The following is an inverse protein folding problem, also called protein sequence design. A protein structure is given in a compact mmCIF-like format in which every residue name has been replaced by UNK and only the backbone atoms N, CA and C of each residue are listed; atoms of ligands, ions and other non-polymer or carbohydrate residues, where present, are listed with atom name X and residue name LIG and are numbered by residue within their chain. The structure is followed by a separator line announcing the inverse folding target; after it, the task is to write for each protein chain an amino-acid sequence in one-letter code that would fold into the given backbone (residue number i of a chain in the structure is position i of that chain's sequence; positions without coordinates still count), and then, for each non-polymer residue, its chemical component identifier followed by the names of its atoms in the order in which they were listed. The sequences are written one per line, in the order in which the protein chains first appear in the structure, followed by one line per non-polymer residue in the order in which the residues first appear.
data_IF_352256423621
#
_entry.id   IF_352256423621
#
_cell.length_a   1.000
_cell.length_b   1.000
_cell.length_c   1.000
_cell.angle_alpha   90.00
_cell.angle_beta   90.00
_cell.angle_gamma   90.00
#
_symmetry.space_group_name_H-M   'P 1'
#
loop_
_entity.id
_entity.type
_entity.pdbx_description
1 polymer ?
#
# COMPACT_ATOMS: atom_id res chain seq x y z
N UNK A 1 0.72 8.50 -27.79
CA UNK A 1 1.75 7.51 -26.74
C UNK A 1 0.51 6.78 -26.25
N UNK A 2 1.00 5.23 -26.10
CA UNK A 2 0.03 4.46 -25.20
C UNK A 2 -0.17 4.29 -24.18
N UNK A 3 -1.49 5.19 -23.85
CA UNK A 3 -1.85 4.70 -22.29
C UNK A 3 -1.64 3.19 -22.27
N UNK A 4 -0.87 2.75 -20.70
CA UNK A 4 -1.07 1.21 -20.05
C UNK A 4 -2.44 1.01 -19.93
N UNK A 5 -2.72 -0.37 -20.36
CA UNK A 5 -4.30 -0.47 -19.97
C UNK A 5 -4.35 -0.74 -18.95
N UNK A 6 -5.39 -0.35 -17.90
CA UNK A 6 -6.21 -0.98 -17.02
C UNK A 6 -5.94 -2.14 -16.60
N UNK A 7 -5.71 -2.76 -15.52
CA UNK A 7 -5.22 -3.51 -14.47
C UNK A 7 -6.89 -4.67 -15.30
N UNK A 8 -6.37 -5.67 -16.11
CA UNK A 8 -8.05 -6.18 -17.17
C UNK A 8 -8.12 -7.44 -15.61
N UNK A 9 -9.10 -7.13 -14.82
CA UNK A 9 -9.28 -8.41 -13.63
C UNK A 9 -9.72 -9.31 -14.07
N UNK A 10 -9.57 -10.79 -13.80
CA UNK A 10 -10.14 -12.22 -14.21
C UNK A 10 -11.38 -12.30 -13.85
N UNK A 11 -12.17 -12.82 -14.36
CA UNK A 11 -13.62 -13.29 -13.63
C UNK A 11 -13.83 -14.22 -12.71
N UNK A 12 -12.71 -15.16 -12.50
CA UNK A 12 -12.40 -16.25 -11.04
C UNK A 12 -11.28 -15.89 -10.41
N UNK A 13 -11.39 -15.79 -9.41
CA UNK A 13 -10.36 -15.51 -8.25
C UNK A 13 -10.52 -16.43 -7.43
N UNK A 14 -8.88 -17.04 -7.37
CA UNK A 14 -8.90 -18.01 -6.11
C UNK A 14 -8.02 -17.18 -5.16
N UNK A 15 -8.56 -17.58 -3.80
CA UNK A 15 -8.24 -16.94 -2.84
C UNK A 15 -8.02 -18.01 -1.83
N UNK A 16 -6.86 -17.74 -0.81
CA UNK A 16 -6.01 -18.82 0.24
C UNK A 16 -6.76 -18.07 1.51
N UNK A 17 -7.07 -16.78 1.53
CA UNK A 17 -7.23 -16.33 2.88
C UNK A 17 -8.33 -15.91 3.21
N UNK A 18 -8.89 -16.81 4.13
CA UNK A 18 -10.47 -16.03 5.04
C UNK A 18 -10.39 -14.43 5.08
N UNK A 19 -9.21 -13.85 5.76
CA UNK A 19 -9.14 -12.78 5.76
C UNK A 19 -9.63 -11.54 4.88
N UNK A 20 -9.00 -12.22 3.48
CA UNK A 20 -9.24 -11.48 1.82
C UNK A 20 -10.58 -11.36 1.73
N UNK A 21 -10.93 -12.66 1.94
CA UNK A 21 -12.79 -12.98 1.68
C UNK A 21 -13.65 -12.00 1.98
N UNK A 22 -13.07 -12.07 3.65
CA UNK A 22 -14.60 -11.31 5.01
C UNK A 22 -14.18 -9.75 4.57
N UNK A 23 -12.98 -8.98 3.37
CA UNK A 23 -13.06 -7.48 3.29
C UNK A 23 -14.69 -7.15 2.88
N UNK A 24 -15.14 -6.28 3.44
CA UNK A 24 -16.35 -5.86 2.60
C UNK A 24 -16.37 -5.07 1.39
N UNK A 25 -17.70 -5.63 0.80
CA UNK A 25 -16.93 -5.07 -1.09
C UNK A 25 -16.07 -5.28 -1.87
N UNK A 26 -15.02 -6.31 -1.36
CA UNK A 26 -13.83 -6.90 -1.89
C UNK A 26 -14.36 -7.24 -3.68
N UNK A 27 -15.41 -7.71 -3.87
CA UNK A 27 -16.01 -7.74 -5.27
C UNK A 27 -16.41 -6.84 -6.38
N UNK A 28 -16.13 -5.79 -5.86
CA UNK A 28 -16.50 -4.48 -6.19
C UNK A 28 -15.40 -4.03 -6.70
N UNK A 29 -14.50 -3.67 -5.60
CA UNK A 29 -12.86 -4.01 -5.84
C UNK A 29 -12.05 -4.69 -7.06
N UNK A 30 -12.85 -5.88 -7.36
CA UNK A 30 -12.15 -6.82 -7.89
C UNK A 30 -13.37 -7.19 -9.08
N UNK A 31 -14.09 -5.73 -9.39
CA UNK A 31 -14.65 -5.67 -10.86
C UNK A 31 -16.55 -7.03 -11.01
N UNK A 32 -16.10 -7.38 -9.86
CA UNK A 32 -18.00 -8.52 -9.59
C UNK A 32 -17.28 -9.59 -9.66
N UNK A 33 -15.87 -10.10 -9.69
CA UNK A 33 -14.68 -11.70 -9.65
C UNK A 33 -15.70 -12.52 -8.78
N UNK A 34 -15.78 -13.65 -9.28
CA UNK A 34 -16.22 -14.68 -8.39
C UNK A 34 -15.35 -15.42 -7.47
N UNK A 35 -15.13 -15.22 -6.35
CA UNK A 35 -14.19 -15.78 -5.65
C UNK A 35 -14.14 -17.04 -4.95
N UNK A 36 -13.35 -18.09 -5.27
CA UNK A 36 -12.73 -19.28 -5.21
C UNK A 36 -12.17 -19.61 -4.00
N UNK A 37 -12.70 -20.13 -2.70
CA UNK A 37 -11.82 -20.24 -2.32
C UNK A 37 -10.51 -22.06 -2.00
N UNK A 38 -9.85 -21.67 -1.65
CA UNK A 38 -8.92 -22.75 -2.08
C UNK A 38 -9.18 -23.89 -3.39
N UNK A 39 -8.78 -22.65 -4.29
CA UNK A 39 -9.21 -23.83 -5.18
C UNK A 39 -8.17 -25.21 -5.56
N UNK A 40 -8.77 -26.15 -6.11
CA UNK A 40 -7.36 -27.27 -6.52
C UNK A 40 -6.79 -27.09 -7.83
N UNK A 41 -5.65 -28.08 -7.87
CA UNK A 41 -4.58 -27.30 -8.90
C UNK A 41 -5.52 -27.85 -10.17
N UNK A 42 -6.95 -27.91 -10.51
CA UNK A 42 -7.33 -28.27 -11.81
C UNK A 42 -7.44 -27.18 -12.88
N UNK A 43 -7.07 -27.32 -13.80
CA UNK A 43 -6.69 -26.53 -14.93
C UNK A 43 -8.24 -25.98 -15.48
N UNK A 44 -8.47 -24.32 -15.46
CA UNK A 44 -9.48 -24.21 -15.15
C UNK A 44 -10.75 -24.20 -13.94
N UNK A 45 -9.93 -24.20 -12.74
CA UNK A 45 -10.84 -23.62 -11.20
C UNK A 45 -11.00 -22.28 -11.67
N UNK A 46 -9.79 -21.73 -11.74
CA UNK A 46 -9.70 -20.27 -11.74
C UNK A 46 -8.96 -19.41 -12.85
N UNK A 47 -9.02 -18.26 -12.99
CA UNK A 47 -8.41 -17.30 -13.83
C UNK A 47 -6.98 -16.66 -13.17
N UNK A 48 -6.93 -16.35 -12.24
CA UNK A 48 -5.84 -16.21 -11.13
C UNK A 48 -5.90 -15.88 -10.08
N UNK A 49 -4.57 -16.13 -8.96
CA UNK A 49 -4.77 -16.05 -7.38
C UNK A 49 -4.38 -14.70 -7.33
N UNK A 50 -5.27 -14.05 -5.93
CA UNK A 50 -5.31 -12.57 -5.45
C UNK A 50 -4.37 -13.62 -3.78
N UNK A 51 -3.65 -12.52 -3.45
CA UNK A 51 -2.69 -12.38 -2.01
C UNK A 51 -2.79 -11.30 -1.61
N UNK A 52 -2.55 -11.03 -0.10
CA UNK A 52 -2.39 -9.82 0.27
C UNK A 52 -0.55 -9.20 0.02
N UNK A 53 -0.22 -8.77 -0.81
CA UNK A 53 1.15 -8.29 -0.89
C UNK A 53 2.12 -9.35 -1.35
N UNK A 54 2.89 -9.08 -1.06
CA UNK A 54 4.30 -9.97 -0.89
C UNK A 54 4.78 -11.06 0.50
N UNK A 55 4.18 -10.53 1.74
CA UNK A 55 3.84 -10.95 3.00
C UNK A 55 4.59 -12.11 3.16
N UNK A 56 4.68 -12.87 4.25
CA UNK A 56 4.98 -14.13 4.18
C UNK A 56 3.85 -14.96 4.49
N UNK A 57 2.65 -14.40 5.11
CA UNK A 57 1.50 -15.00 5.12
C UNK A 57 0.87 -14.99 3.43
N UNK A 58 1.29 -15.08 2.35
CA UNK A 58 0.94 -14.84 0.97
C UNK A 58 1.64 -15.59 0.12
N UNK A 59 2.61 -16.25 1.20
CA UNK A 59 3.27 -17.37 0.22
C UNK A 59 3.14 -18.82 -0.32
N UNK A 60 1.88 -19.21 0.41
CA UNK A 60 1.33 -20.15 -0.42
C UNK A 60 0.61 -19.87 -1.24
N UNK A 61 -0.12 -18.84 -1.42
CA UNK A 61 -0.83 -18.17 -2.71
C UNK A 61 0.09 -17.89 -4.09
N UNK A 62 1.27 -17.54 -3.89
CA UNK A 62 1.59 -17.11 -4.94
C UNK A 62 2.74 -18.41 -4.96
N UNK A 63 3.33 -19.48 -4.57
CA UNK A 63 3.84 -20.63 -4.73
C UNK A 63 2.59 -21.53 -5.26
N UNK A 64 1.53 -21.14 -5.23
CA UNK A 64 0.37 -22.05 -6.12
C UNK A 64 0.28 -21.61 -6.99
N UNK A 65 0.08 -20.15 -7.13
CA UNK A 65 -0.20 -19.42 -8.99
C UNK A 65 1.20 -19.95 -9.63
N UNK A 66 2.46 -19.79 -8.98
CA UNK A 66 3.27 -20.34 -9.65
C UNK A 66 3.67 -22.10 -9.82
N UNK A 67 2.79 -22.67 -9.47
CA UNK A 67 2.75 -24.06 -9.61
C UNK A 67 1.28 -24.26 -10.75
N UNK A 68 0.76 -23.67 -10.79
CA UNK A 68 -0.50 -23.94 -11.51
C UNK A 68 -0.42 -22.84 -12.61
N UNK A 69 0.85 -22.14 -12.80
CA UNK A 69 1.09 -21.58 -14.43
C UNK A 69 -0.12 -20.18 -14.28
N UNK A 70 -0.83 -19.65 -13.08
CA UNK A 70 -1.86 -18.70 -13.06
C UNK A 70 -1.00 -17.06 -12.90
N UNK A 71 -1.89 -16.05 -13.38
CA UNK A 71 -0.91 -15.10 -12.61
C UNK A 71 -1.51 -14.80 -11.09
N UNK A 72 -0.69 -14.03 -10.48
CA UNK A 72 -0.96 -13.75 -9.25
C UNK A 72 -1.07 -12.25 -9.14
N UNK A 73 -2.65 -12.17 -8.59
CA UNK A 73 -2.75 -10.28 -8.14
C UNK A 73 -2.33 -10.44 -6.55
N UNK A 74 -1.60 -8.90 -6.32
CA UNK A 74 -1.25 -8.57 -5.15
C UNK A 74 -2.13 -7.40 -4.65
N UNK A 75 -2.94 -7.40 -3.94
CA UNK A 75 -3.63 -7.05 -2.79
C UNK A 75 -3.37 -5.78 -1.49
N UNK A 76 -3.72 -4.29 -1.44
CA UNK A 76 -3.25 -3.95 -0.37
C UNK A 76 -4.16 -2.68 -0.09
N UNK A 77 -4.27 -2.29 1.01
CA UNK A 77 -4.71 -1.12 1.24
C UNK A 77 -4.40 0.20 0.08
N UNK A 78 -5.86 0.59 -0.60
CA UNK A 78 -5.73 1.37 -0.90
C UNK A 78 -4.85 3.08 -0.40
N UNK A 79 -4.19 3.88 -0.47
CA UNK A 79 -3.08 5.29 -0.35
C UNK A 79 -4.39 5.96 0.52
N UNK A 80 -5.48 5.95 0.04
CA UNK A 80 -6.84 6.54 1.33
C UNK A 80 -7.66 5.56 1.54
N UNK A 81 -7.44 5.15 2.45
CA UNK A 81 -7.64 4.04 2.97
C UNK A 81 -9.42 3.71 3.55
N UNK A 82 -9.36 4.48 4.93
CA UNK A 82 -10.55 4.74 5.51
C UNK A 82 -10.33 5.95 6.74
N UNK A 83 -11.22 6.05 7.40
CA UNK A 83 -11.68 6.96 8.38
C UNK A 83 -10.50 6.73 9.70
N UNK A 84 -10.78 5.71 10.11
CA UNK A 84 -10.27 4.48 11.23
C UNK A 84 -8.81 3.60 10.91
N UNK A 85 -8.31 3.08 11.47
CA UNK A 85 -7.26 2.01 11.19
C UNK A 85 -7.25 0.74 10.89
N UNK A 86 -6.56 -0.09 10.11
CA UNK A 86 -7.05 -1.37 9.69
C UNK A 86 -7.35 -1.90 10.86
N UNK A 87 -6.19 -2.17 11.85
CA UNK A 87 -6.32 -2.31 13.20
C UNK A 87 -7.23 -2.22 13.99
N UNK A 88 -8.25 -1.65 13.50
CA UNK A 88 -9.82 -1.29 14.50
C UNK A 88 -10.80 -2.00 13.65
N UNK A 89 -10.72 -2.67 12.54
CA UNK A 89 -11.42 -3.48 11.87
C UNK A 89 -12.30 -2.78 10.87
N UNK A 90 -11.76 -1.43 10.74
CA UNK A 90 -12.12 -0.80 9.44
C UNK A 90 -12.10 -1.20 7.96
N UNK A 91 -13.10 -1.15 7.32
CA UNK A 91 -13.28 -2.09 6.43
C UNK A 91 -12.74 -0.31 5.09
N UNK A 92 -11.87 -0.95 4.21
CA UNK A 92 -11.13 -0.15 3.14
C UNK A 92 -11.97 0.20 2.11
N UNK A 93 -11.79 1.74 1.91
CA UNK A 93 -12.99 2.23 1.19
C UNK A 93 -11.92 2.70 -0.79
N UNK A 94 -10.41 2.20 -0.38
CA UNK A 94 -9.56 1.89 -1.73
C UNK A 94 -8.76 0.80 -1.82
N UNK A 95 -8.54 -0.10 -2.69
CA UNK A 95 -7.51 -1.28 -2.49
C UNK A 95 -6.71 -1.05 -4.19
N UNK A 96 -5.50 -1.34 -3.79
CA UNK A 96 -4.55 -1.31 -5.00
C UNK A 96 -4.71 -2.93 -5.09
N UNK A 97 -5.02 -3.24 -6.46
CA UNK A 97 -4.68 -3.91 -7.04
C UNK A 97 -4.01 -4.68 -8.25
N UNK A 98 -2.50 -5.01 -8.14
CA UNK A 98 -1.43 -5.09 -9.06
C UNK A 98 -1.35 -6.83 -9.30
N UNK A 99 -1.25 -6.47 -11.10
CA UNK A 99 -0.77 -8.04 -11.31
C UNK A 99 0.37 -8.12 -12.01
N UNK A 100 1.55 -7.03 -11.50
CA UNK A 100 2.69 -7.59 -12.13
C UNK A 100 4.06 -7.87 -10.66
N UNK A 101 3.23 -6.89 -9.33
CA UNK A 101 4.09 -7.25 -8.37
C UNK A 101 3.44 -6.53 -7.05
N UNK A 102 4.27 -5.43 -6.34
CA UNK A 102 3.59 -4.31 -5.41
C UNK A 102 4.08 -3.38 -5.41
N UNK A 103 3.63 -2.24 -5.36
CA UNK A 103 4.43 -1.27 -5.13
C UNK A 103 5.33 -0.68 -4.26
N UNK A 104 5.41 -1.21 -3.01
CA UNK A 104 6.41 -1.48 -2.14
C UNK A 104 7.76 -2.59 -2.15
N UNK A 105 7.58 -3.34 -2.84
CA UNK A 105 8.45 -4.16 -3.36
C UNK A 105 9.49 -3.74 -4.64
N UNK A 106 10.70 -3.62 -4.01
CA UNK A 106 11.65 -2.84 -5.18
C UNK A 106 12.47 -4.05 -5.89
N UNK A 107 12.37 -5.38 -4.85
CA UNK A 107 12.95 -6.55 -6.16
C UNK A 107 12.28 -6.76 -7.38
N UNK A 108 11.44 -6.66 -7.84
CA UNK A 108 10.73 -6.51 -9.10
C UNK A 108 10.11 -5.08 -9.56
N UNK A 109 9.28 -5.51 -10.78
CA UNK A 109 8.60 -4.45 -11.15
C UNK A 109 6.85 -4.56 -10.85
N UNK A 110 6.49 -3.34 -10.60
CA UNK A 110 5.24 -3.17 -10.58
C UNK A 110 4.23 -2.52 -10.94
N UNK A 111 3.01 -2.31 -10.99
CA UNK A 111 2.15 -1.88 -12.03
C UNK A 111 1.81 -0.12 -11.65
N UNK A 112 2.54 0.36 -10.48
CA UNK A 112 2.33 1.29 -10.32
C UNK A 112 3.98 1.96 -10.82
N UNK A 113 4.85 1.30 -10.58
CA UNK A 113 6.21 1.48 -11.19
C UNK A 113 5.83 1.85 -13.06
N UNK A 114 5.56 0.92 -13.63
CA UNK A 114 5.02 0.72 -15.16
C UNK A 114 4.37 2.15 -15.13
N UNK A 115 3.09 2.24 -14.47
CA UNK A 115 2.48 3.35 -14.83
C UNK A 115 3.10 4.39 -14.34
N UNK A 116 3.85 5.15 -13.69
CA UNK A 116 5.37 6.33 -13.80
C UNK A 116 5.69 6.14 -14.41
N UNK A 117 6.45 5.02 -15.28
CA UNK A 117 8.04 5.24 -16.39
C UNK A 117 7.58 5.28 -17.88
N UNK A 118 6.17 4.85 -17.85
CA UNK A 118 5.49 4.74 -19.35
C UNK A 118 3.97 5.55 -19.47
N UNK A 119 3.63 5.93 -18.79
CA UNK A 119 2.30 6.53 -19.07
C UNK A 119 2.29 8.07 -19.22
N UNK A 120 1.69 8.49 -19.99
CA UNK A 120 1.46 10.19 -19.90
C UNK A 120 0.14 10.79 -19.78
N UNK A 121 0.19 11.55 -18.71
CA UNK A 121 -1.48 11.77 -18.42
C UNK A 121 -1.76 13.01 -19.24
N UNK A 122 -2.76 12.53 -20.13
CA UNK A 122 -3.95 12.92 -21.13
C UNK A 122 -4.47 15.00 -20.26
N UNK A 123 -4.56 15.83 -21.00
CA UNK A 123 -4.98 17.16 -20.09
C UNK A 123 -5.90 16.85 -18.88
N UNK A 124 -7.19 16.06 -19.60
CA UNK A 124 -8.30 15.66 -18.65
C UNK A 124 -7.46 15.01 -17.26
N UNK A 125 -6.90 14.16 -17.66
CA UNK A 125 -6.23 13.44 -16.15
C UNK A 125 -5.49 14.21 -15.53
N UNK A 126 -4.93 14.89 -16.08
CA UNK A 126 -4.07 15.86 -15.38
C UNK A 126 -4.86 16.77 -14.94
N UNK A 127 -5.63 17.44 -14.89
CA UNK A 127 -7.15 18.42 -14.45
C UNK A 127 -7.29 17.48 -13.25
N UNK A 128 -7.48 16.13 -13.41
CA UNK A 128 -8.19 15.39 -12.76
C UNK A 128 -7.19 15.27 -11.38
N UNK A 129 -5.80 14.92 -11.74
CA UNK A 129 -4.93 14.74 -10.67
C UNK A 129 -4.55 15.61 -9.91
N UNK A 130 -4.56 16.96 -10.77
CA UNK A 130 -4.49 18.37 -9.87
C UNK A 130 -5.33 18.70 -8.54
N UNK A 131 -6.95 18.98 -8.90
CA UNK A 131 -8.12 19.03 -8.56
C UNK A 131 -7.80 17.59 -7.04
N UNK A 132 -7.62 16.60 -7.82
CA UNK A 132 -7.45 15.58 -6.37
C UNK A 132 -6.36 16.01 -5.59
N UNK A 133 -5.31 16.17 -5.70
CA UNK A 133 -4.58 17.10 -4.94
C UNK A 133 -4.69 17.68 -4.21
N UNK A 134 -5.11 19.32 -4.62
CA UNK A 134 -6.05 20.08 -4.22
C UNK A 134 -7.15 19.78 -3.13
N UNK A 135 -8.03 18.61 -3.47
CA UNK A 135 -8.50 18.44 -2.44
C UNK A 135 -8.15 17.62 -1.12
N UNK A 136 -7.25 16.70 -1.65
CA UNK A 136 -6.37 15.83 -0.57
C UNK A 136 -5.86 16.95 0.61
N UNK A 137 -5.69 17.99 -0.07
CA UNK A 137 -4.27 18.77 0.61
C UNK A 137 -5.49 19.70 1.82
N UNK A 138 -6.35 20.04 1.07
CA UNK A 138 -7.76 21.25 1.54
C UNK A 138 -8.26 20.49 2.62
N UNK A 139 -8.69 19.21 2.00
CA UNK A 139 -9.17 18.65 3.45
C UNK A 139 -8.69 18.06 4.20
N UNK A 140 -6.86 18.16 4.46
CA UNK A 140 -6.11 17.13 4.88
C UNK A 140 -6.23 15.96 5.01
N UNK A 141 -6.58 15.27 4.41
CA UNK A 141 -6.70 13.66 4.01
C UNK A 141 -5.86 12.88 3.48
N UNK A 142 -5.24 11.79 4.56
CA UNK A 142 -4.23 10.98 4.70
C UNK A 142 -5.19 9.62 4.22
N UNK A 143 -3.89 8.20 4.27
CA UNK A 143 -4.43 6.79 4.84
C UNK A 143 -5.90 6.93 5.69
N UNK A 144 -5.05 6.80 7.06
CA UNK A 144 -6.24 7.09 8.35
C UNK A 144 -6.54 8.40 8.07
N UNK A 145 -7.37 9.00 8.96
CA UNK A 145 -8.40 10.37 8.64
C UNK A 145 -9.01 10.65 10.72
N UNK A 146 -8.70 9.98 11.66
CA UNK A 146 -9.15 10.06 12.91
C UNK A 146 -8.49 10.45 13.42
N UNK A 147 -7.26 11.36 13.30
CA UNK A 147 -6.21 11.81 13.86
C UNK A 147 -6.71 13.42 13.87
N UNK A 148 -6.78 13.61 15.24
CA UNK A 148 -6.70 15.43 15.12
C UNK A 148 -5.69 16.24 14.70
N UNK A 149 -6.17 17.60 14.41
CA UNK A 149 -4.74 18.02 14.06
C UNK A 149 -3.77 18.55 15.17
N UNK A 150 -2.56 18.30 14.88
CA UNK A 150 -1.53 18.44 15.79
C UNK A 150 -0.67 19.82 15.69
N UNK A 151 -0.51 20.77 16.98
CA UNK A 151 0.29 21.85 17.11
C UNK A 151 1.10 21.53 17.56
N UNK A 152 2.51 21.93 16.41
CA UNK A 152 3.68 22.11 17.19
C UNK A 152 4.36 23.00 17.84
N UNK A 153 3.32 23.75 18.43
CA UNK A 153 3.71 25.34 18.97
C UNK A 153 4.13 26.07 17.89
N UNK A 154 4.95 27.32 18.39
CA UNK A 154 5.71 28.33 17.91
C UNK A 154 7.06 27.94 17.31
N UNK A 155 7.16 28.37 15.93
CA UNK A 155 8.82 28.00 15.80
C UNK A 155 9.48 29.17 16.26
N UNK A 156 10.52 28.02 17.52
CA UNK A 156 11.69 28.86 18.18
C UNK A 156 12.70 29.25 17.78
N UNK A 157 12.69 29.75 16.28
CA UNK A 157 13.61 29.88 15.46
C UNK A 157 14.41 29.24 14.61
N UNK A 158 14.57 28.06 15.04
CA UNK A 158 15.28 26.65 14.81
C UNK A 158 14.47 25.79 13.53
N UNK A 159 15.15 25.63 12.49
CA UNK A 159 14.62 24.84 11.69
C UNK A 159 14.30 23.87 11.94
N UNK A 160 12.97 23.05 12.03
CA UNK A 160 12.43 21.24 12.39
C UNK A 160 12.83 20.68 11.11
N UNK A 161 12.93 19.43 11.65
CA UNK A 161 13.49 18.02 10.58
C UNK A 161 12.11 17.04 11.57
N UNK A 162 11.65 16.53 10.63
CA UNK A 162 10.75 15.45 10.73
C UNK A 162 11.20 14.19 10.66
N UNK A 163 11.81 13.08 11.31
CA UNK A 163 11.82 11.38 11.13
C UNK A 163 10.71 10.78 11.67
N UNK A 164 10.60 9.75 10.16
CA UNK A 164 8.98 9.34 9.87
C UNK A 164 9.52 7.78 10.82
N UNK A 165 9.04 7.27 11.76
CA UNK A 165 9.11 6.26 12.02
C UNK A 165 8.27 5.19 11.48
N UNK A 166 8.50 3.63 11.15
CA UNK A 166 7.30 2.57 10.63
C UNK A 166 7.22 1.61 11.88
N UNK A 167 6.51 0.44 11.14
CA UNK A 167 6.11 -0.52 12.05
C UNK A 167 7.65 -1.65 11.81
N UNK A 168 7.81 -2.24 12.76
CA UNK A 168 8.56 -3.35 12.74
C UNK A 168 8.12 -4.77 12.01
N UNK A 169 8.86 -4.99 11.07
CA UNK A 169 8.50 -6.29 10.12
C UNK A 169 7.99 -5.41 9.22
N UNK A 170 7.43 -4.18 8.87
CA UNK A 170 6.79 -4.00 7.56
C UNK A 170 7.81 -4.33 6.38
N UNK A 171 6.75 -4.53 5.34
CA UNK A 171 7.05 -5.53 4.33
C UNK A 171 7.34 -4.44 3.33
N UNK A 172 7.20 -3.13 3.40
CA UNK A 172 8.36 -2.11 2.78
C UNK A 172 9.36 -1.84 3.20
N UNK A 173 9.25 -1.97 4.02
CA UNK A 173 11.10 -2.19 5.05
C UNK A 173 12.24 -3.00 4.35
N UNK A 174 11.51 -4.82 4.28
CA UNK A 174 12.09 -5.31 3.90
C UNK A 174 12.71 -5.25 2.44
N UNK A 175 11.29 -5.54 1.77
CA UNK A 175 11.31 -5.22 0.29
C UNK A 175 11.69 -4.19 -0.37
N UNK A 176 11.67 -2.84 0.65
CA UNK A 176 11.75 -1.36 -0.34
C UNK A 176 13.47 -1.27 -0.55
N UNK A 177 14.57 -1.92 -0.31
CA UNK A 177 16.17 -2.02 -0.37
C UNK A 177 16.25 -0.43 0.82
N UNK A 178 15.62 -0.33 1.76
CA UNK A 178 15.41 0.59 2.43
C UNK A 178 16.89 0.29 3.51
N UNK A 179 17.81 1.27 4.62
CA UNK A 179 18.42 1.19 5.80
C UNK A 179 17.09 0.67 6.44
N UNK A 180 17.65 -0.46 6.85
CA UNK A 180 16.71 -0.85 8.46
C UNK A 180 17.15 -0.77 9.56
N UNK A 181 18.27 -0.06 9.90
CA UNK A 181 18.94 0.77 11.10
C UNK A 181 18.37 2.17 11.17
N UNK A 182 17.11 2.21 11.66
CA UNK A 182 16.32 3.42 12.20
C UNK A 182 16.89 4.22 13.07
N UNK A 183 17.73 3.65 14.55
CA UNK A 183 18.49 4.25 15.12
C UNK A 183 20.05 4.79 14.38
N UNK A 184 20.25 4.29 13.22
CA UNK A 184 21.59 5.02 12.76
C UNK A 184 20.91 6.21 11.46
N UNK A 185 19.84 5.92 11.00
CA UNK A 185 18.88 7.13 10.58
C UNK A 185 19.03 7.97 11.19
N UNK A 186 18.27 8.18 12.55
CA UNK A 186 18.51 9.24 13.37
C UNK A 186 19.64 10.02 13.85
N UNK A 187 20.33 8.87 14.08
CA UNK A 187 21.39 9.17 14.77
C UNK A 187 22.62 10.41 13.16
N UNK A 188 22.63 9.54 12.16
CA UNK A 188 22.64 10.17 10.78
C UNK A 188 21.77 12.04 10.53
N UNK A 189 20.79 11.76 11.11
CA UNK A 189 20.06 13.24 10.99
C UNK A 189 20.17 13.76 12.10
N UNK A 190 20.44 13.81 13.46
CA UNK A 190 20.92 14.50 14.25
C UNK A 190 22.44 15.06 13.87
N UNK A 191 23.20 14.26 13.37
CA UNK A 191 24.91 14.80 12.69
C UNK A 191 24.56 16.09 11.13
N UNK A 192 23.56 15.41 10.95
CA UNK A 192 23.69 16.73 9.49
C UNK A 192 22.64 17.40 9.92
N UNK A 193 22.08 17.79 10.86
CA UNK A 193 21.42 18.66 11.21
C UNK A 193 21.30 19.26 12.80
N UNK A 194 22.57 19.43 13.40
CA UNK A 194 22.86 19.71 14.59
C UNK A 194 22.24 21.22 15.59
N UNK A 195 21.75 21.87 14.19
CA UNK A 195 20.95 23.10 14.53
C UNK A 195 19.29 22.74 14.75
N UNK A 196 18.96 21.68 14.82
CA UNK A 196 17.48 21.92 14.15
C UNK A 196 16.95 20.92 15.58
N UNK A 197 15.87 21.08 15.49
CA UNK A 197 14.44 20.86 16.24
C UNK A 197 14.02 18.96 15.50
N UNK A 198 15.10 17.82 15.78
CA UNK A 198 14.56 17.06 15.35
C UNK A 198 12.89 16.44 15.81
N UNK A 199 11.94 15.83 15.15
CA UNK A 199 11.09 15.57 15.62
C UNK A 199 10.65 13.73 15.37
N UNK A 200 10.74 12.81 16.34
CA UNK A 200 10.32 11.82 15.63
C UNK A 200 8.79 11.41 15.73
N UNK A 201 8.41 10.95 14.36
CA UNK A 201 6.55 10.78 14.37
C UNK A 201 6.27 9.00 14.45
N UNK A 202 6.22 8.46 15.73
CA UNK A 202 6.06 6.79 15.95
C UNK A 202 4.26 6.51 15.08
N UNK A 203 4.80 5.63 14.35
CA UNK A 203 4.08 5.08 13.76
C UNK A 203 2.54 4.77 14.83
N UNK A 204 1.45 5.36 14.07
CA UNK A 204 -0.08 5.12 14.58
C UNK A 204 -0.18 3.17 15.41
N UNK A 205 0.32 2.30 14.72
CA UNK A 205 0.06 1.12 15.11
C UNK A 205 1.13 0.68 16.13
N UNK A 206 1.94 1.27 16.78
CA UNK A 206 3.23 0.94 17.83
C UNK A 206 2.61 1.70 18.87
N UNK A 207 1.55 2.87 18.88
CA UNK A 207 1.42 3.04 19.97
C UNK A 207 0.11 2.86 20.62
N UNK A 208 -0.15 1.70 19.49
CA UNK A 208 -1.78 0.94 19.91
C UNK A 208 -0.59 -0.12 20.38
N UNK A 209 0.04 -0.35 20.47
CA UNK A 209 0.65 -1.56 21.61
C UNK A 209 0.45 -3.05 20.54
N UNK A 210 0.34 -2.75 19.69
CA UNK A 210 -0.23 -4.09 18.37
C UNK A 210 1.49 -4.66 17.91
N UNK A 211 2.47 -3.92 17.67
CA UNK A 211 3.81 -4.17 17.55
C UNK A 211 4.93 -3.47 18.06
#
# INVERSE_FOLDING_TARGET
MPHLPAVQLPAKLGVFSPGIRRIPHLRAFLDGADLVMRPDLSPRSVDAIVGWGHKSTASKARAFAKRAGLPYLALEDGFLRSLLPGVTGAPPLGMVVDDLGIHYDTTQPSRLERLVLESELDAPQRARAQRGLATLRRLQLSKYNHQPPFDLGPRGGRPRVLVVDQTAGDPAITLGGCVTDFPGMLAQTLDEHPDAEVIVKTHPDVLEGKK
#
